data_IF_198069422067
#
_entry.id   IF_198069422067
#
_cell.length_a   1.000
_cell.length_b   1.000
_cell.length_c   1.000
_cell.angle_alpha   90.00
_cell.angle_beta   90.00
_cell.angle_gamma   90.00
#
_symmetry.space_group_name_H-M   'P 1'
#
loop_
_entity.id
_entity.type
_entity.pdbx_description
1 polymer ?
#
# COMPACT_ATOMS: atom_id res chain seq x y z
N UNK A 1 -15.17 25.31 15.65
CA UNK A 1 -13.98 25.18 14.59
C UNK A 1 -13.46 24.02 15.05
N UNK A 2 -13.17 23.73 16.04
CA UNK A 2 -11.87 22.74 16.24
C UNK A 2 -12.39 21.00 15.75
N UNK A 3 -13.77 21.00 15.82
CA UNK A 3 -14.29 19.89 14.87
C UNK A 3 -14.07 19.13 13.53
N UNK A 4 -13.89 20.62 12.50
CA UNK A 4 -13.63 20.55 11.17
C UNK A 4 -12.14 20.10 11.02
N UNK A 5 -11.17 20.55 11.53
CA UNK A 5 -9.33 20.23 11.55
C UNK A 5 -9.42 18.86 12.33
N UNK A 6 -10.52 18.41 13.31
CA UNK A 6 -10.28 16.99 13.82
C UNK A 6 -10.44 15.73 12.90
N UNK A 7 -11.67 16.21 12.02
CA UNK A 7 -11.84 15.52 10.66
C UNK A 7 -11.00 15.26 9.48
N UNK A 8 -9.95 16.41 9.52
CA UNK A 8 -9.13 16.77 8.33
C UNK A 8 -8.11 15.72 9.05
N UNK A 9 -7.56 16.01 10.35
CA UNK A 9 -6.39 14.58 11.19
C UNK A 9 -6.86 13.78 10.70
N UNK A 10 -8.24 13.23 11.41
CA UNK A 10 -8.89 11.81 11.07
C UNK A 10 -8.20 11.66 9.93
N UNK A 11 -8.67 12.31 8.70
CA UNK A 11 -8.71 11.38 7.34
C UNK A 11 -7.31 11.49 6.80
N UNK A 12 -6.33 12.24 7.34
CA UNK A 12 -4.99 12.41 7.18
C UNK A 12 -4.52 10.79 7.44
N UNK A 13 -4.91 10.26 8.55
CA UNK A 13 -4.42 9.40 9.48
C UNK A 13 -4.85 8.02 9.18
N UNK A 14 -6.08 7.80 8.42
CA UNK A 14 -6.91 6.83 7.92
C UNK A 14 -6.41 6.45 6.85
N UNK A 15 -5.52 8.01 5.67
CA UNK A 15 -5.00 7.69 4.61
C UNK A 15 -3.73 6.88 4.54
N UNK A 16 -3.26 7.42 5.52
CA UNK A 16 -1.86 6.78 6.16
C UNK A 16 -1.92 5.69 6.39
N UNK A 17 -2.36 5.65 6.96
CA UNK A 17 -2.77 3.59 7.52
C UNK A 17 -3.51 2.52 6.81
N UNK A 18 -4.10 3.18 5.90
CA UNK A 18 -4.60 2.58 4.37
C UNK A 18 -3.34 2.20 3.71
N UNK A 19 -2.42 3.31 3.57
CA UNK A 19 -1.43 3.20 2.31
C UNK A 19 -0.53 1.94 3.01
N UNK A 20 -0.05 2.10 4.34
CA UNK A 20 0.90 1.27 4.82
C UNK A 20 0.08 -0.17 4.99
N UNK A 21 -1.12 -0.41 5.00
CA UNK A 21 -1.68 -1.93 4.92
C UNK A 21 -1.44 -2.30 4.00
N UNK A 22 -1.73 -1.94 2.61
CA UNK A 22 -1.36 -2.67 1.17
C UNK A 22 0.20 -3.82 1.09
N UNK A 23 1.15 -2.73 1.33
CA UNK A 23 2.69 -3.31 1.26
C UNK A 23 2.42 -4.75 2.34
N UNK A 24 2.22 -3.91 3.90
CA UNK A 24 2.11 -5.11 4.49
C UNK A 24 1.19 -6.28 4.56
N UNK A 25 -0.23 -6.34 3.44
CA UNK A 25 -0.68 -7.45 3.58
C UNK A 25 0.18 -8.36 2.26
N UNK A 26 0.69 -7.46 1.00
CA UNK A 26 1.56 -8.28 -0.09
C UNK A 26 2.98 -9.00 0.66
N UNK A 27 3.25 -8.05 1.54
CA UNK A 27 4.45 -9.09 2.24
C UNK A 27 4.21 -10.08 3.03
N UNK A 28 2.87 -9.74 3.79
CA UNK A 28 2.24 -11.09 4.39
C UNK A 28 2.22 -12.58 3.66
N UNK A 29 1.35 -12.06 2.65
CA UNK A 29 1.40 -12.97 1.62
C UNK A 29 2.35 -13.75 0.81
N UNK A 30 3.31 -13.05 0.32
CA UNK A 30 4.57 -13.49 0.18
C UNK A 30 5.50 -13.78 1.08
N UNK A 31 5.08 -13.67 2.35
CA UNK A 31 6.38 -14.05 3.02
C UNK A 31 5.73 -15.36 4.10
N UNK A 32 4.58 -16.02 3.52
CA UNK A 32 4.69 -17.39 3.83
C UNK A 32 5.03 -18.39 3.13
N UNK A 33 5.44 -19.26 3.88
CA UNK A 33 6.48 -20.31 3.19
C UNK A 33 5.54 -21.93 2.24
N UNK A 34 4.99 -21.18 1.53
CA UNK A 34 4.19 -21.94 0.61
C UNK A 34 5.49 -22.49 -0.25
N UNK A 35 5.18 -23.99 -0.36
CA UNK A 35 6.15 -25.32 -0.49
C UNK A 35 6.20 -25.11 -2.15
N UNK A 36 4.90 -24.34 -2.53
CA UNK A 36 3.95 -24.59 -4.26
C UNK A 36 3.78 -23.13 -4.49
N UNK A 37 5.07 -21.93 -4.99
CA UNK A 37 5.05 -21.43 -5.46
C UNK A 37 5.12 -21.03 -6.71
N UNK A 38 4.32 -21.47 -7.65
CA UNK A 38 4.74 -21.82 -9.19
C UNK A 38 5.33 -20.43 -9.94
N UNK A 39 4.96 -19.01 -9.28
CA UNK A 39 5.25 -17.76 -9.65
C UNK A 39 6.88 -17.40 -9.30
N UNK A 40 7.36 -18.01 -8.27
CA UNK A 40 8.86 -18.08 -7.61
C UNK A 40 9.81 -18.59 -8.68
N UNK A 41 9.53 -19.21 -9.56
CA UNK A 41 10.21 -19.75 -10.65
C UNK A 41 10.52 -18.89 -11.64
N UNK A 42 10.16 -17.75 -12.10
CA UNK A 42 10.37 -16.94 -12.89
C UNK A 42 11.38 -15.98 -11.96
N UNK A 43 12.41 -15.84 -12.31
CA UNK A 43 13.28 -14.64 -12.08
C UNK A 43 12.65 -13.07 -11.53
N UNK A 44 11.66 -13.08 -12.92
CA UNK A 44 11.26 -11.64 -12.98
C UNK A 44 9.88 -11.74 -11.64
N UNK A 45 9.43 -12.51 -11.68
CA UNK A 45 8.06 -12.29 -10.16
C UNK A 45 8.50 -11.46 -9.45
N UNK A 46 9.44 -11.64 -8.56
CA UNK A 46 10.38 -11.15 -7.42
C UNK A 46 9.93 -9.88 -7.65
N UNK A 47 10.69 -9.58 -8.70
CA UNK A 47 10.94 -7.61 -8.80
C UNK A 47 9.64 -7.38 -9.22
N UNK A 48 9.12 -8.14 -9.98
CA UNK A 48 7.54 -7.85 -10.45
C UNK A 48 6.79 -7.27 -9.27
N UNK A 49 6.78 -7.97 -8.40
CA UNK A 49 5.92 -7.64 -6.97
C UNK A 49 6.48 -6.34 -6.72
N UNK A 50 7.76 -6.55 -6.26
CA UNK A 50 7.94 -5.43 -5.59
C UNK A 50 7.57 -4.14 -6.57
N UNK A 51 8.02 -3.96 -8.07
CA UNK A 51 7.62 -3.09 -8.21
C UNK A 51 5.73 -2.70 -8.54
N UNK A 52 4.97 -3.81 -8.16
CA UNK A 52 4.00 -3.82 -8.45
C UNK A 52 3.73 -3.07 -6.63
N UNK A 53 4.11 -3.02 -5.97
CA UNK A 53 4.19 -2.12 -4.52
C UNK A 53 4.23 -1.40 -4.62
N UNK A 54 5.21 -0.91 -5.17
CA UNK A 54 5.62 0.68 -5.20
C UNK A 54 4.62 1.28 -6.04
N UNK A 55 4.29 0.52 -7.32
CA UNK A 55 2.98 0.85 -8.11
C UNK A 55 2.00 1.39 -7.46
N UNK A 56 1.53 0.55 -6.48
CA UNK A 56 0.17 0.62 -5.97
C UNK A 56 0.51 1.89 -4.78
N UNK A 57 1.88 1.90 -3.95
CA UNK A 57 2.34 2.97 -2.96
C UNK A 57 1.76 4.08 -3.83
N UNK A 58 2.42 4.45 -4.82
CA UNK A 58 2.57 5.38 -5.61
C UNK A 58 1.33 5.98 -5.99
N UNK A 59 0.36 4.96 -6.71
CA UNK A 59 -0.85 5.24 -6.95
C UNK A 59 -1.72 6.01 -5.79
N UNK A 60 -1.35 5.18 -4.75
CA UNK A 60 -2.58 5.38 -3.39
C UNK A 60 -2.16 7.00 -3.55
N UNK A 61 -0.84 7.10 -3.07
CA UNK A 61 -0.26 8.84 -2.72
C UNK A 61 -0.63 9.79 -3.52
N UNK A 62 -0.58 9.52 -5.31
CA UNK A 62 -1.04 10.33 -5.62
C UNK A 62 -2.31 10.63 -5.76
N UNK A 63 -3.39 9.54 -5.82
CA UNK A 63 -4.76 9.58 -5.38
C UNK A 63 -5.09 10.46 -4.31
N UNK A 64 -4.37 10.21 -3.18
CA UNK A 64 -4.93 11.07 -1.64
C UNK A 64 -4.57 12.17 -1.65
N UNK A 65 -3.30 12.80 -2.72
CA UNK A 65 -2.72 14.47 -2.57
C UNK A 65 -3.53 14.78 -3.88
N UNK A 66 -3.95 13.77 -5.13
CA UNK A 66 -5.01 14.69 -5.94
C UNK A 66 -6.43 15.01 -5.32
N UNK A 67 -6.74 14.34 -4.01
CA UNK A 67 -7.81 14.25 -3.23
C UNK A 67 -7.95 15.62 -2.11
N UNK A 68 -6.41 16.18 -1.85
CA UNK A 68 -6.21 17.25 -1.22
C UNK A 68 -6.09 16.62 0.27
N UNK A 69 -6.06 15.37 0.60
CA UNK A 69 -6.45 14.62 1.95
C UNK A 69 -4.97 14.55 2.42
N UNK A 70 -3.59 14.76 1.43
CA UNK A 70 -1.96 14.55 1.86
C UNK A 70 -2.36 15.89 1.28
#
# INVERSE_FOLDING_TARGET
QMSVRQNDDMRKISAWAAMAAVPTMIAGIYGMNFDHMPELHWVWAYPAVIALMGALEVLLYRLFKRRGWL
#
